data_IF_662212250701
#
_entry.id   IF_662212250701
#
_cell.length_a   1.000
_cell.length_b   1.000
_cell.length_c   1.000
_cell.angle_alpha   90.00
_cell.angle_beta   90.00
_cell.angle_gamma   90.00
#
_symmetry.space_group_name_H-M   'P 1'
#
loop_
_entity.id
_entity.type
_entity.pdbx_description
1 polymer ?
#
# COMPACT_ATOMS: atom_id res chain seq x y z
N UNK A 1 7.97 0.64 0.15
CA UNK A 1 7.86 2.02 -0.80
C UNK A 1 8.90 1.81 -1.55
N UNK A 2 10.41 1.46 -1.54
CA UNK A 2 11.75 2.11 -2.79
C UNK A 2 11.47 0.45 -3.74
N UNK A 3 11.18 -0.26 -3.38
CA UNK A 3 10.81 -2.17 -4.02
C UNK A 3 9.39 -1.15 -4.70
N UNK A 4 8.45 -0.83 -4.64
CA UNK A 4 7.90 -0.33 -5.46
C UNK A 4 8.48 0.57 -7.03
N UNK A 5 9.09 1.72 -5.91
CA UNK A 5 9.53 2.60 -7.35
C UNK A 5 10.60 1.41 -7.96
N UNK A 6 11.60 1.27 -7.45
CA UNK A 6 12.71 0.42 -8.25
C UNK A 6 11.14 -0.64 -9.01
N UNK A 7 10.88 -0.80 -9.29
CA UNK A 7 10.18 -1.71 -10.23
C UNK A 7 8.99 -1.38 -10.87
N UNK A 8 9.07 -0.18 -10.39
CA UNK A 8 7.73 0.59 -11.37
C UNK A 8 7.25 0.37 -13.08
N UNK A 9 8.49 0.25 -13.22
CA UNK A 9 8.27 0.80 -15.19
C UNK A 9 7.86 -0.88 -15.37
N UNK A 10 8.30 -1.95 -14.51
CA UNK A 10 8.27 -3.36 -14.48
C UNK A 10 6.51 -3.80 -14.49
N UNK A 11 6.10 -3.13 -13.43
CA UNK A 11 4.70 -3.06 -12.85
C UNK A 11 3.94 -2.82 -13.93
N UNK A 12 4.11 -1.77 -14.67
CA UNK A 12 3.31 -0.91 -15.64
C UNK A 12 3.32 -1.36 -16.63
N UNK A 13 4.44 -2.47 -17.35
CA UNK A 13 4.84 -3.01 -18.07
C UNK A 13 3.92 -4.25 -18.16
N UNK A 14 3.22 -4.50 -17.47
CA UNK A 14 2.42 -5.90 -17.23
C UNK A 14 1.14 -5.31 -17.20
N UNK A 15 0.74 -3.95 -17.77
CA UNK A 15 -0.74 -3.44 -17.76
C UNK A 15 -1.50 -3.32 -16.98
N UNK A 16 -0.69 -2.88 -15.45
CA UNK A 16 -0.66 -1.66 -14.32
C UNK A 16 -1.32 -0.31 -15.05
N UNK A 17 -2.34 0.30 -14.73
CA UNK A 17 -2.62 1.77 -15.50
C UNK A 17 -2.01 2.57 -13.78
N UNK A 18 -2.45 2.32 -12.83
CA UNK A 18 -2.27 2.82 -11.76
C UNK A 18 -1.42 2.00 -10.26
N UNK A 19 -0.42 2.51 -9.71
CA UNK A 19 0.09 2.71 -8.41
C UNK A 19 -0.34 2.89 -7.37
N UNK A 20 -0.87 2.87 -6.32
CA UNK A 20 -1.18 3.50 -5.63
C UNK A 20 -0.43 3.12 -3.54
N UNK A 21 -0.52 3.58 -2.96
CA UNK A 21 0.07 3.67 -1.98
C UNK A 21 -0.86 4.11 -0.35
N UNK A 22 -1.47 3.33 0.18
CA UNK A 22 -2.64 4.19 1.18
C UNK A 22 -2.26 3.45 2.31
N UNK A 23 -2.35 4.24 3.78
CA UNK A 23 -1.79 4.18 4.73
C UNK A 23 -2.54 4.64 5.45
N UNK A 24 -3.05 4.22 7.19
CA UNK A 24 -4.24 5.45 8.44
C UNK A 24 -2.85 6.38 8.68
N UNK A 25 -3.06 6.94 7.80
CA UNK A 25 -2.19 9.07 7.75
C UNK A 25 -2.88 10.16 7.30
N UNK A 26 -2.56 11.17 7.75
CA UNK A 26 -3.93 12.59 6.72
C UNK A 26 -2.94 13.16 5.19
N UNK A 27 -3.57 13.34 4.55
CA UNK A 27 -3.26 14.39 3.40
C UNK A 27 -1.62 14.74 3.48
N UNK A 28 -1.11 15.67 4.91
CA UNK A 28 -0.26 15.52 4.95
C UNK A 28 1.00 15.16 5.22
N UNK A 29 0.82 13.82 5.56
CA UNK A 29 1.84 13.33 5.88
C UNK A 29 2.26 12.31 4.80
N UNK A 30 1.31 11.65 4.14
CA UNK A 30 1.39 10.99 2.84
C UNK A 30 1.82 12.11 2.22
N UNK A 31 1.68 13.58 1.51
CA UNK A 31 2.76 14.67 0.68
C UNK A 31 3.79 14.05 1.33
N UNK A 32 4.27 14.43 2.31
CA UNK A 32 6.04 14.64 3.28
C UNK A 32 6.55 13.39 2.95
N UNK A 33 5.80 12.23 2.80
CA UNK A 33 5.92 10.72 2.40
C UNK A 33 6.54 10.62 1.09
N UNK A 34 5.68 11.46 0.37
CA UNK A 34 5.93 11.07 -1.07
C UNK A 34 7.11 12.10 -1.89
N UNK A 35 7.29 13.18 -0.82
CA UNK A 35 8.74 14.19 -1.30
C UNK A 35 9.47 12.99 -1.19
N UNK A 36 9.74 12.56 0.16
CA UNK A 36 10.83 11.84 0.76
C UNK A 36 11.03 10.80 -0.64
N UNK A 37 10.25 10.06 -0.79
CA UNK A 37 10.36 8.78 -1.30
C UNK A 37 10.70 9.33 -3.01
N UNK A 38 10.41 10.56 -3.78
CA UNK A 38 10.24 10.88 -5.02
C UNK A 38 9.31 10.27 -5.99
N UNK A 39 8.13 10.07 -5.16
CA UNK A 39 6.71 9.10 -5.66
C UNK A 39 5.94 9.95 -6.71
N UNK A 40 6.23 11.23 -7.08
CA UNK A 40 5.45 12.17 -7.95
C UNK A 40 5.40 11.95 -9.51
N UNK A 41 4.22 12.06 -9.61
CA UNK A 41 3.99 10.91 -10.72
C UNK A 41 4.35 9.45 -11.30
N UNK A 42 4.32 8.81 -10.29
CA UNK A 42 4.50 7.22 -10.17
C UNK A 42 3.46 6.66 -9.34
N UNK A 43 3.44 6.74 -8.24
CA UNK A 43 2.85 6.14 -7.15
C UNK A 43 2.05 7.09 -6.72
N UNK A 44 0.68 7.32 -6.75
CA UNK A 44 -0.67 8.07 -5.83
C UNK A 44 -0.40 7.63 -4.34
N UNK A 45 -0.01 8.49 -3.57
CA UNK A 45 -0.16 8.51 -2.28
C UNK A 45 -1.11 8.80 -1.57
N UNK A 46 -2.12 7.78 -0.91
CA UNK A 46 -3.91 8.07 -0.78
C UNK A 46 -3.25 7.85 0.92
N UNK A 47 -4.03 8.71 1.77
CA UNK A 47 -4.68 8.87 2.67
C UNK A 47 -6.02 8.46 3.38
N UNK A 48 -5.52 7.51 4.48
CA UNK A 48 -7.02 6.86 5.18
C UNK A 48 -6.73 7.32 6.37
N UNK A 49 -7.16 9.02 6.57
CA UNK A 49 -6.79 9.39 7.77
C UNK A 49 -7.52 9.01 9.16
N UNK A 50 -8.69 8.82 8.95
CA UNK A 50 -9.58 7.93 9.92
C UNK A 50 -9.34 6.01 10.48
N UNK A 51 -9.11 6.02 9.05
CA UNK A 51 -8.98 3.85 8.91
C UNK A 51 -10.05 3.65 8.17
N UNK A 52 -10.90 4.37 7.89
CA UNK A 52 -12.31 3.88 7.77
C UNK A 52 -12.13 2.84 6.16
N UNK A 53 -11.37 3.18 5.12
CA UNK A 53 -10.99 2.10 3.82
C UNK A 53 -10.68 0.34 4.62
N UNK A 54 -9.01 0.94 5.54
CA UNK A 54 -8.69 0.05 6.37
C UNK A 54 -9.92 -1.20 6.82
N UNK A 55 -10.91 -0.74 7.87
CA UNK A 55 -11.68 -1.01 8.91
C UNK A 55 -12.51 -1.91 7.42
N UNK A 56 -12.92 -1.03 6.62
CA UNK A 56 -13.84 -1.76 5.90
C UNK A 56 -13.64 -2.78 4.99
N UNK A 57 -11.81 -3.00 4.87
CA UNK A 57 -11.23 -3.89 4.29
C UNK A 57 -10.90 -5.26 5.15
N UNK A 58 -10.86 -5.19 6.93
CA UNK A 58 -10.79 -5.76 7.36
C UNK A 58 -9.17 -5.91 7.57
N UNK A 59 -8.60 -4.42 7.30
CA UNK A 59 -7.09 -4.94 7.26
C UNK A 59 -6.53 -3.89 8.46
N UNK A 60 -7.26 -3.77 9.69
CA UNK A 60 -7.11 -2.68 10.66
C UNK A 60 -6.00 -4.16 11.79
N UNK A 61 -5.16 -2.72 12.43
CA UNK A 61 -4.51 -3.30 13.52
C UNK A 61 -4.43 -2.90 14.80
N UNK A 62 -4.56 -3.22 15.51
CA UNK A 62 -4.61 -1.94 16.79
C UNK A 62 -3.08 -2.02 17.67
N UNK A 63 -2.24 -0.94 17.23
CA UNK A 63 -1.52 -0.81 18.35
C UNK A 63 -1.86 0.66 19.27
N UNK A 64 -2.40 0.42 19.89
CA UNK A 64 -3.11 1.53 21.09
C UNK A 64 -2.18 1.61 21.97
N UNK A 65 -1.55 -0.04 22.73
CA UNK A 65 -0.64 -0.40 23.38
C UNK A 65 0.58 0.65 23.46
N UNK A 66 0.99 0.85 21.94
CA UNK A 66 2.48 1.36 21.12
C UNK A 66 2.00 2.83 20.58
N UNK A 67 0.89 3.51 21.70
CA UNK A 67 0.54 4.77 21.19
C UNK A 67 0.43 4.93 19.96
N UNK A 68 0.15 4.04 18.73
CA UNK A 68 0.18 4.35 17.41
C UNK A 68 -1.60 3.91 17.16
N UNK A 69 -2.75 3.76 17.90
CA UNK A 69 -4.16 3.14 17.89
C UNK A 69 -4.00 2.00 16.55
N UNK A 70 -5.19 2.41 16.14
CA UNK A 70 -5.92 1.27 14.79
C UNK A 70 -4.83 2.10 13.77
N UNK A 71 -4.29 1.14 13.41
CA UNK A 71 -3.21 1.31 11.59
C UNK A 71 -3.90 0.09 11.14
N UNK A 72 -3.43 0.52 9.84
CA UNK A 72 -3.51 -1.09 8.93
C UNK A 72 -2.56 -1.70 8.94
N UNK A 73 -2.53 -3.44 8.45
CA UNK A 73 -2.09 -3.85 8.31
C UNK A 73 -0.88 -3.83 6.79
N UNK A 74 -0.02 -4.42 6.91
CA UNK A 74 0.95 -4.68 5.91
C UNK A 74 0.40 -5.39 4.90
N UNK A 75 0.08 -4.96 3.36
CA UNK A 75 -0.17 -5.71 2.65
C UNK A 75 -0.38 -5.07 1.23
N UNK A 76 -0.28 -5.63 0.19
CA UNK A 76 -0.73 -5.49 -1.63
C UNK A 76 -1.60 -6.30 -1.90
N UNK A 77 -2.28 -5.68 -3.18
CA UNK A 77 -3.55 -6.01 -3.41
C UNK A 77 -3.43 -5.51 -5.10
N UNK A 78 -3.72 -6.58 -5.74
CA UNK A 78 -4.53 -6.53 -7.18
C UNK A 78 -6.28 -6.03 -7.52
N UNK A 79 -6.36 -5.35 -8.03
CA UNK A 79 -7.48 -4.70 -8.57
C UNK A 79 -7.73 -4.42 -10.13
N UNK A 80 -8.54 -4.92 -10.68
CA UNK A 80 -8.96 -5.38 -11.84
C UNK A 80 -10.56 -4.80 -11.97
N UNK A 81 -10.84 -3.90 -12.98
CA UNK A 81 -12.29 -3.33 -12.62
C UNK A 81 -13.06 -3.27 -11.71
N UNK A 82 -12.56 -3.00 -10.46
CA UNK A 82 -12.92 -2.97 -9.17
C UNK A 82 -13.28 -3.74 -8.29
N UNK A 83 -12.75 -5.32 -8.90
CA UNK A 83 -12.72 -6.24 -8.47
C UNK A 83 -11.60 -6.66 -7.59
N UNK A 84 -11.01 -6.90 -6.24
CA UNK A 84 -9.80 -7.70 -5.57
C UNK A 84 -9.53 -9.07 -6.52
N UNK A 85 -8.44 -9.06 -7.14
CA UNK A 85 -8.39 -10.44 -8.00
C UNK A 85 -7.27 -10.72 -7.18
N UNK A 86 -6.29 -10.35 -6.13
CA UNK A 86 -4.87 -10.78 -5.55
C UNK A 86 -5.07 -10.06 -4.30
N UNK A 87 -4.91 -10.76 -3.24
CA UNK A 87 -4.67 -9.32 -1.66
C UNK A 87 -3.64 -10.59 -1.08
N UNK A 88 -2.73 -9.80 -0.66
CA UNK A 88 -1.01 -9.88 -0.08
C UNK A 88 -1.23 -9.44 1.53
N UNK A 89 -1.66 -10.23 2.38
CA UNK A 89 -1.61 -9.49 3.26
C UNK A 89 -0.25 -10.60 4.10
N UNK A 90 0.45 -9.40 5.14
CA UNK A 90 1.45 -9.88 5.56
C UNK A 90 1.21 -10.32 7.29
N UNK A 91 2.02 -11.35 7.99
CA UNK A 91 1.95 -11.92 9.01
C UNK A 91 2.52 -10.41 9.85
N UNK A 92 2.64 -9.98 11.06
CA UNK A 92 2.79 -9.18 11.67
C UNK A 92 4.39 -9.18 12.06
N UNK A 93 5.25 -8.13 11.73
CA UNK A 93 6.30 -7.98 11.31
C UNK A 93 7.40 -8.72 9.70
N UNK A 94 6.55 -9.57 9.50
CA UNK A 94 6.84 -9.78 8.26
C UNK A 94 6.86 -9.06 7.02
N UNK A 95 7.57 -9.32 5.88
CA UNK A 95 7.88 -8.62 4.56
C UNK A 95 8.41 -9.72 3.41
N UNK A 96 7.56 -10.20 3.25
CA UNK A 96 7.42 -11.36 1.75
C UNK A 96 6.40 -10.98 0.87
N UNK A 97 4.85 -11.33 1.63
CA UNK A 97 4.10 -11.55 0.64
C UNK A 97 3.14 -9.88 -0.32
N UNK A 98 3.86 -8.91 0.57
CA UNK A 98 3.66 -7.62 0.03
C UNK A 98 4.64 -7.16 -1.09
N UNK A 99 5.77 -7.46 -0.87
CA UNK A 99 6.75 -6.90 -1.56
C UNK A 99 6.76 -7.01 -2.94
N UNK A 100 7.21 -5.73 -3.91
CA UNK A 100 7.17 -5.64 -4.85
C UNK A 100 7.26 -6.88 -5.96
N UNK A 101 8.39 -7.68 -5.58
CA UNK A 101 8.56 -8.68 -6.11
C UNK A 101 7.23 -9.47 -6.27
N UNK A 102 7.48 -9.89 -4.95
CA UNK A 102 5.79 -11.44 -5.16
C UNK A 102 4.85 -10.54 -6.23
N UNK A 103 4.59 -9.49 -5.94
CA UNK A 103 3.47 -8.78 -6.58
C UNK A 103 3.31 -9.15 -8.03
N UNK A 104 4.88 -8.39 -9.09
CA UNK A 104 5.35 -9.07 -9.91
C UNK A 104 5.06 -10.31 -10.38
N UNK A 105 4.75 -11.60 -9.74
CA UNK A 105 4.96 -12.89 -10.31
C UNK A 105 3.59 -13.37 -10.16
N UNK A 106 2.83 -12.40 -9.81
CA UNK A 106 1.08 -12.07 -10.34
C UNK A 106 0.58 -11.70 -10.64
N UNK A 107 1.07 -10.32 -11.87
CA UNK A 107 0.75 -9.95 -12.75
C UNK A 107 0.93 -10.44 -13.80
#
# INVERSE_FOLDING_TARGET
MPGFLANIDAIKGKGVDTVACISVNDAFVMGAWAKDQKTDGKILMLGDGSGEFSQAMGLTMDLTKNGLGVRSQRYAMIVQDGVIKDLFVEKPGAFEASTAENVLKHL
#
